data_IF_437575317091
#
_entry.id   IF_437575317091
#
_cell.length_a   1.000
_cell.length_b   1.000
_cell.length_c   1.000
_cell.angle_alpha   90.00
_cell.angle_beta   90.00
_cell.angle_gamma   90.00
#
_symmetry.space_group_name_H-M   'P 1'
#
loop_
_entity.id
_entity.type
_entity.pdbx_description
1 polymer ?
#
# COMPACT_ATOMS: atom_id res chain seq x y z
N UNK A 1 63.21 14.60 -4.48
CA UNK A 1 62.55 14.19 -2.63
C UNK A 1 61.33 14.93 -2.36
N UNK A 2 59.87 15.17 -3.12
CA UNK A 2 58.78 16.12 -3.27
C UNK A 2 58.13 15.23 -1.80
N UNK A 3 57.68 16.01 -0.89
CA UNK A 3 56.88 15.63 -0.42
C UNK A 3 55.36 15.73 -0.51
N UNK A 4 55.28 14.88 -0.99
CA UNK A 4 53.12 14.73 -1.38
C UNK A 4 52.52 14.73 -0.13
N UNK A 5 51.72 16.17 0.53
CA UNK A 5 50.97 16.68 1.19
C UNK A 5 49.88 16.21 0.99
N UNK A 6 49.36 15.23 1.59
CA UNK A 6 48.13 14.32 1.49
C UNK A 6 47.61 15.42 2.30
N UNK A 7 46.16 15.96 2.49
CA UNK A 7 45.22 16.88 3.29
C UNK A 7 44.18 15.47 3.40
N UNK A 8 44.70 14.89 4.46
CA UNK A 8 43.29 13.88 4.44
C UNK A 8 41.59 14.50 4.64
N UNK A 9 41.26 14.31 3.78
CA UNK A 9 39.69 14.73 3.45
C UNK A 9 38.97 13.64 4.72
N UNK A 10 38.74 13.92 6.00
CA UNK A 10 37.98 13.11 7.00
C UNK A 10 36.31 12.93 6.35
N UNK A 11 36.73 12.33 5.52
CA UNK A 11 35.10 11.63 5.44
C UNK A 11 34.58 10.93 6.92
N UNK A 12 33.76 11.42 7.58
CA UNK A 12 32.95 11.27 8.73
C UNK A 12 31.83 10.35 8.54
N UNK A 13 32.39 8.81 8.30
CA UNK A 13 31.28 7.85 7.97
C UNK A 13 30.72 7.61 9.51
N UNK A 14 29.49 7.23 9.80
CA UNK A 14 28.90 7.84 11.10
C UNK A 14 28.49 5.89 10.69
N UNK A 15 29.38 5.31 11.62
CA UNK A 15 29.64 4.01 12.09
C UNK A 15 28.26 3.79 13.14
N UNK A 16 27.14 4.22 12.90
CA UNK A 16 26.14 4.00 13.79
C UNK A 16 26.24 2.14 13.98
N UNK A 17 26.48 1.78 15.37
CA UNK A 17 26.14 0.27 15.76
C UNK A 17 24.68 0.44 16.58
N UNK A 18 23.75 0.17 15.73
CA UNK A 18 22.55 0.42 15.12
C UNK A 18 22.13 -0.55 14.34
N UNK A 19 21.09 -1.66 14.67
CA UNK A 19 20.73 -2.25 13.34
C UNK A 19 19.77 -1.85 12.75
N UNK A 20 20.08 -0.82 12.07
CA UNK A 20 18.87 0.09 11.21
C UNK A 20 18.41 -1.08 10.09
N UNK A 21 16.99 -1.35 10.20
CA UNK A 21 16.43 -1.82 9.46
C UNK A 21 16.36 -0.89 8.19
N UNK A 22 16.62 -1.44 6.72
CA UNK A 22 16.73 -1.07 5.68
C UNK A 22 15.63 0.24 5.17
N UNK A 23 15.90 1.61 5.36
CA UNK A 23 15.24 2.30 5.27
C UNK A 23 13.98 2.40 4.40
N UNK A 24 12.54 2.73 4.76
CA UNK A 24 11.18 2.04 4.34
C UNK A 24 11.42 3.01 2.99
N UNK A 25 11.06 2.42 1.92
CA UNK A 25 10.78 2.70 0.42
C UNK A 25 9.36 4.13 0.57
N UNK A 26 9.21 5.34 0.53
CA UNK A 26 8.03 6.05 0.67
C UNK A 26 6.57 5.34 0.28
N UNK A 27 6.56 4.45 -1.05
CA UNK A 27 5.68 3.44 -1.49
C UNK A 27 4.37 3.83 -1.60
N UNK A 28 4.26 5.52 -2.29
CA UNK A 28 2.61 5.88 -2.56
C UNK A 28 1.98 4.42 -3.87
N UNK A 29 0.55 4.37 -3.55
CA UNK A 29 0.17 3.65 -4.35
C UNK A 29 0.10 2.09 -3.31
N UNK A 30 0.64 2.52 -2.37
CA UNK A 30 0.29 0.71 -1.56
C UNK A 30 -0.74 0.92 -1.50
N UNK A 31 -1.58 1.62 -0.79
CA UNK A 31 -3.33 1.50 -0.53
C UNK A 31 -3.99 2.45 -1.19
N UNK A 32 -5.39 2.08 -1.61
CA UNK A 32 -6.10 2.95 -2.44
C UNK A 32 -7.22 2.24 -2.24
N UNK A 33 -8.54 3.32 -1.97
CA UNK A 33 -9.35 3.44 -1.64
C UNK A 33 -10.25 4.64 -2.78
N UNK A 34 -11.38 4.05 -3.42
CA UNK A 34 -11.92 5.01 -4.29
C UNK A 34 -13.10 4.84 -4.12
N UNK A 35 -13.99 5.79 -4.23
CA UNK A 35 -15.69 5.82 -4.68
C UNK A 35 -16.03 6.70 -5.97
N UNK A 36 -17.55 6.59 -6.05
CA UNK A 36 -17.94 7.25 -7.50
C UNK A 36 -16.78 8.38 -7.70
N UNK A 37 -16.58 9.14 -6.81
CA UNK A 37 -16.13 10.58 -7.29
C UNK A 37 -14.82 10.98 -6.37
N UNK A 38 -14.37 10.27 -5.08
CA UNK A 38 -12.78 10.62 -4.73
C UNK A 38 -12.27 9.18 -4.05
N UNK A 39 -10.74 9.85 -4.52
CA UNK A 39 -10.34 9.03 -4.36
C UNK A 39 -8.77 8.89 -3.33
N UNK A 40 -8.66 8.28 -2.68
CA UNK A 40 -7.51 8.34 -1.54
C UNK A 40 -6.33 7.29 -1.96
N UNK A 41 -4.78 8.03 -1.69
CA UNK A 41 -3.93 6.66 -1.66
C UNK A 41 -3.35 7.19 -0.88
N UNK A 42 -2.40 5.96 -0.32
CA UNK A 42 -1.36 6.17 1.26
C UNK A 42 -0.16 6.04 -0.19
N UNK A 43 0.17 6.68 1.18
CA UNK A 43 1.79 6.59 0.99
C UNK A 43 2.27 6.42 2.62
N UNK A 44 2.52 5.33 3.57
CA UNK A 44 2.47 5.24 4.32
C UNK A 44 3.80 5.15 5.20
N UNK A 45 5.18 5.09 4.01
CA UNK A 45 6.15 5.97 4.29
C UNK A 45 6.80 7.13 3.08
N UNK A 46 7.01 7.91 3.97
CA UNK A 46 8.02 8.74 3.65
C UNK A 46 9.33 9.36 4.21
N UNK A 47 10.52 9.55 3.21
CA UNK A 47 12.17 9.36 3.16
C UNK A 47 12.56 10.27 4.65
N UNK A 48 12.17 11.21 5.01
CA UNK A 48 12.38 12.71 6.41
C UNK A 48 11.17 12.87 6.87
N UNK A 49 9.74 12.03 5.87
CA UNK A 49 8.19 13.01 6.65
C UNK A 49 7.69 11.90 7.34
N UNK A 50 6.25 12.17 8.01
CA UNK A 50 5.24 10.71 8.26
C UNK A 50 4.65 10.23 7.04
N UNK A 51 3.66 9.08 7.33
CA UNK A 51 2.68 8.62 6.14
C UNK A 51 1.85 9.47 5.73
N UNK A 52 1.39 9.74 5.00
CA UNK A 52 0.99 10.86 3.98
C UNK A 52 -0.84 9.82 3.36
N UNK A 53 -1.70 10.60 3.49
CA UNK A 53 -2.75 10.14 2.55
C UNK A 53 -3.39 11.39 1.84
N UNK A 54 -3.06 10.99 0.48
CA UNK A 54 -3.62 12.10 -1.03
C UNK A 54 -5.14 11.84 -0.94
N UNK A 55 -6.08 12.87 -0.71
CA UNK A 55 -7.18 12.60 -1.35
C UNK A 55 -7.61 13.74 -2.47
N UNK A 56 -8.16 13.01 -3.12
CA UNK A 56 -8.73 13.67 -4.52
C UNK A 56 -9.98 13.45 -5.13
N UNK A 57 -10.62 14.59 -6.07
CA UNK A 57 -11.22 14.28 -6.41
C UNK A 57 -11.37 14.50 -7.87
N UNK A 58 -12.99 13.86 -8.14
CA UNK A 58 -13.22 13.46 -9.81
C UNK A 58 -13.53 15.04 -10.26
N UNK A 59 -13.09 15.37 -11.11
CA UNK A 59 -13.48 16.83 -12.10
C UNK A 59 -14.78 16.64 -12.83
N UNK A 60 -15.53 17.32 -13.69
CA UNK A 60 -16.00 17.39 -14.45
C UNK A 60 -15.17 16.90 -15.99
N UNK A 61 -14.52 17.05 -16.03
CA UNK A 61 -13.07 16.40 -17.54
C UNK A 61 -12.88 15.01 -17.26
N UNK A 62 -13.18 14.53 -15.96
CA UNK A 62 -12.54 12.53 -15.68
C UNK A 62 -11.30 12.92 -15.53
N UNK A 63 -10.84 13.83 -14.55
CA UNK A 63 -9.35 14.17 -14.05
C UNK A 63 -9.10 13.98 -12.72
N UNK A 64 -8.40 12.81 -12.35
CA UNK A 64 -8.83 13.04 -10.42
C UNK A 64 -7.80 14.69 -10.04
N UNK A 65 -8.13 15.65 -9.03
CA UNK A 65 -7.98 16.35 -8.66
C UNK A 65 -7.25 16.26 -7.17
N UNK A 66 -6.08 16.71 -6.83
CA UNK A 66 -6.00 16.70 -5.21
C UNK A 66 -6.68 17.76 -4.48
N UNK A 67 -7.54 17.17 -3.50
CA UNK A 67 -7.84 18.57 -2.54
C UNK A 67 -7.48 18.47 -1.33
N UNK A 68 -6.62 17.66 -0.88
CA UNK A 68 -5.78 17.75 0.40
C UNK A 68 -4.75 16.41 0.56
N UNK A 69 -4.02 16.49 1.80
CA UNK A 69 -3.17 15.86 2.40
C UNK A 69 -3.28 15.46 3.84
N UNK A 70 -3.71 14.44 3.83
CA UNK A 70 -4.05 14.01 5.42
C UNK A 70 -2.81 13.38 6.04
N UNK A 71 -2.69 13.83 6.91
CA UNK A 71 -1.31 13.20 8.08
C UNK A 71 -1.86 12.82 9.28
N UNK A 72 -1.44 11.95 10.39
CA UNK A 72 -1.95 12.12 11.90
C UNK A 72 -1.60 13.15 12.79
N UNK A 73 -2.40 13.67 13.78
CA UNK A 73 -2.00 14.41 14.36
C UNK A 73 -0.60 14.41 15.51
N UNK A 74 -0.24 12.63 15.61
CA UNK A 74 0.48 12.60 16.53
C UNK A 74 2.23 11.79 15.56
N UNK A 75 1.68 12.26 14.41
CA UNK A 75 2.28 11.11 13.72
C UNK A 75 4.33 10.67 13.76
N UNK A 76 4.60 9.81 13.40
CA UNK A 76 6.24 9.92 13.48
C UNK A 76 6.05 8.89 12.33
N UNK A 77 7.64 8.65 11.93
CA UNK A 77 8.18 8.33 10.05
C UNK A 77 7.98 6.32 10.24
N UNK A 78 7.72 6.37 11.44
CA UNK A 78 7.71 4.48 11.94
C UNK A 78 6.06 4.03 11.69
N UNK A 79 5.46 4.88 11.66
CA UNK A 79 3.62 4.30 12.10
C UNK A 79 3.22 3.73 10.98
N UNK A 80 3.65 3.73 9.83
CA UNK A 80 3.01 3.33 8.63
C UNK A 80 1.44 3.89 8.33
N UNK A 81 1.48 5.32 8.65
CA UNK A 81 -0.06 5.51 8.65
C UNK A 81 -0.23 6.17 7.40
N UNK A 82 -1.66 5.34 6.78
CA UNK A 82 -1.85 4.95 5.26
C UNK A 82 -1.61 4.10 4.51
N UNK A 83 -1.21 2.84 5.21
CA UNK A 83 -1.47 1.29 4.79
C UNK A 83 -2.72 0.73 4.47
N UNK A 84 -3.56 0.85 5.33
CA UNK A 84 -5.08 0.70 5.18
C UNK A 84 -6.07 1.85 5.01
N UNK A 85 -6.94 1.73 3.83
CA UNK A 85 -8.15 3.14 3.75
C UNK A 85 -9.16 2.05 4.04
N UNK A 86 -10.22 2.67 4.58
CA UNK A 86 -12.02 2.40 3.66
C UNK A 86 -12.56 3.99 4.17
N UNK A 87 -13.33 4.12 3.56
CA UNK A 87 -13.96 5.49 3.07
C UNK A 87 -15.84 5.08 3.16
N UNK A 88 -16.40 5.35 3.50
CA UNK A 88 -17.98 5.63 3.46
C UNK A 88 -18.41 7.13 4.09
N UNK A 89 -19.11 7.19 2.75
CA UNK A 89 -19.59 8.90 3.05
C UNK A 89 -18.84 9.76 3.13
N UNK A 90 -19.17 10.61 4.36
CA UNK A 90 -18.36 11.80 4.79
C UNK A 90 -16.99 10.80 5.94
N UNK A 91 -16.80 9.85 6.11
CA UNK A 91 -15.46 9.19 7.29
C UNK A 91 -15.00 8.36 6.31
N UNK A 92 -13.69 8.96 6.37
CA UNK A 92 -12.59 8.35 6.42
C UNK A 92 -11.31 7.24 7.41
N UNK A 93 -11.20 6.16 7.51
CA UNK A 93 -10.63 5.30 8.39
C UNK A 93 -8.93 5.10 7.72
N UNK A 94 -7.90 5.28 8.65
CA UNK A 94 -6.48 5.06 8.22
C UNK A 94 -5.83 4.22 9.28
N UNK A 95 -5.47 3.42 8.78
CA UNK A 95 -4.32 2.37 9.66
C UNK A 95 -2.91 2.72 9.80
N UNK A 96 -2.68 2.90 10.89
CA UNK A 96 -1.25 3.04 11.38
C UNK A 96 -0.39 2.07 12.02
N UNK A 97 -0.32 0.63 11.48
CA UNK A 97 -0.23 -0.88 12.03
C UNK A 97 0.78 -0.67 12.87
N UNK A 98 2.32 0.15 12.87
CA UNK A 98 3.58 0.48 13.20
C UNK A 98 3.39 1.17 14.52
N UNK A 99 2.36 1.99 14.90
CA UNK A 99 1.91 2.72 15.59
C UNK A 99 2.25 2.69 17.22
N UNK A 100 3.26 3.21 17.95
CA UNK A 100 3.42 2.62 19.46
C UNK A 100 4.33 1.46 19.25
N UNK A 101 4.86 1.19 18.55
CA UNK A 101 5.69 0.31 18.64
C UNK A 101 5.47 -0.57 18.05
N UNK A 102 4.46 -0.93 17.06
CA UNK A 102 4.28 -1.96 16.28
C UNK A 102 2.33 -2.77 17.27
N UNK A 103 2.24 -2.24 17.88
CA UNK A 103 0.45 -2.24 18.66
C UNK A 103 -0.37 -1.66 17.66
N UNK A 104 0.27 -0.45 16.83
CA UNK A 104 -0.94 -0.38 15.82
C UNK A 104 -2.32 0.82 16.51
N UNK A 105 -2.69 1.72 15.62
CA UNK A 105 -3.95 2.50 15.85
C UNK A 105 -4.67 2.81 14.58
N UNK A 106 -5.61 2.89 14.58
CA UNK A 106 -6.78 3.69 13.44
C UNK A 106 -6.96 4.91 13.60
N UNK A 107 -7.07 5.38 12.50
CA UNK A 107 -7.33 7.12 12.46
C UNK A 107 -8.97 7.11 11.92
N UNK A 108 -9.54 8.34 12.20
CA UNK A 108 -10.99 8.98 12.22
C UNK A 108 -11.20 10.16 11.41
N UNK A 109 -10.92 10.43 10.04
CA UNK A 109 -11.33 11.37 9.36
C UNK A 109 -12.89 11.56 9.54
N UNK A 110 -13.15 12.66 9.07
CA UNK A 110 -14.56 13.70 8.71
C UNK A 110 -14.80 14.60 8.40
N UNK A 111 -15.65 14.62 7.67
CA UNK A 111 -16.32 16.10 7.19
C UNK A 111 -17.66 15.74 7.38
N UNK A 112 -18.16 17.38 7.49
CA UNK A 112 -19.68 17.61 7.34
C UNK A 112 -20.32 17.53 6.32
N UNK A 113 -19.99 17.94 5.25
CA UNK A 113 -19.89 17.58 3.40
C UNK A 113 -19.30 17.52 2.49
N UNK A 114 -19.41 16.82 1.51
CA UNK A 114 -18.21 16.57 0.28
C UNK A 114 -17.76 17.77 0.05
N UNK A 115 -18.26 18.92 -0.12
CA UNK A 115 -17.38 20.42 -0.13
C UNK A 115 -16.72 20.94 1.04
N UNK A 116 -16.63 20.05 2.13
CA UNK A 116 -15.56 20.27 3.36
C UNK A 116 -14.32 20.08 3.48
N UNK A 117 -13.34 20.01 4.07
CA UNK A 117 -12.17 19.56 4.06
C UNK A 117 -12.10 18.41 5.18
N UNK A 118 -11.54 17.15 4.86
CA UNK A 118 -11.27 16.14 6.07
C UNK A 118 -10.69 16.78 7.46
N UNK A 119 -10.69 16.41 8.04
CA UNK A 119 -10.34 16.30 9.40
C UNK A 119 -9.93 15.21 10.04
N UNK A 120 -9.14 15.24 11.20
CA UNK A 120 -9.23 14.14 11.71
C UNK A 120 -10.03 14.68 13.35
N UNK A 121 -10.73 13.35 13.38
CA UNK A 121 -11.60 13.54 14.29
C UNK A 121 -11.33 12.08 15.35
N UNK A 122 -10.27 11.54 15.41
CA UNK A 122 -10.25 10.88 16.89
C UNK A 122 -9.13 9.76 16.14
N UNK A 123 -8.88 9.01 17.51
CA UNK A 123 -7.88 7.82 17.25
C UNK A 123 -8.53 6.98 17.99
N UNK A 124 -8.66 5.51 16.90
CA UNK A 124 -9.47 4.69 17.55
C UNK A 124 -7.92 3.36 18.11
N UNK A 125 -7.79 3.51 19.48
CA UNK A 125 -6.95 2.26 19.84
C UNK A 125 -7.15 0.89 20.08
N UNK A 126 -6.28 -0.05 20.47
CA UNK A 126 -6.54 -1.03 20.56
C UNK A 126 -7.00 -1.26 22.09
N UNK A 127 -7.89 -2.67 22.10
CA UNK A 127 -8.41 -2.62 23.88
C UNK A 127 -7.13 -2.82 24.58
N UNK A 128 -7.16 -2.05 25.93
CA UNK A 128 -5.76 -1.66 27.25
C UNK A 128 -5.30 -2.88 27.41
N UNK A 129 -6.11 -4.16 27.52
CA UNK A 129 -5.64 -5.65 27.75
C UNK A 129 -5.58 -6.20 26.44
N UNK A 130 -4.39 -7.61 26.84
CA UNK A 130 -4.13 -8.53 25.28
C UNK A 130 -2.85 -7.82 24.68
N UNK A 131 -2.93 -8.66 23.74
CA UNK A 131 -1.44 -8.67 22.50
C UNK A 131 -2.96 -7.77 21.03
N UNK A 132 -2.42 -6.64 20.57
CA UNK A 132 -2.97 -6.08 19.86
C UNK A 132 -1.81 -5.68 18.40
N UNK A 133 -0.68 -6.36 18.06
CA UNK A 133 0.38 -6.61 17.21
C UNK A 133 -0.04 -6.37 16.18
N UNK A 134 0.06 -5.26 15.24
CA UNK A 134 -0.45 -4.87 14.10
C UNK A 134 -1.97 -4.35 13.60
N UNK A 135 -2.66 -4.34 15.01
CA UNK A 135 -4.25 -3.50 14.88
C UNK A 135 -3.85 -2.17 13.66
N UNK A 136 -4.76 -1.68 12.69
CA UNK A 136 -5.14 -1.17 11.48
C UNK A 136 -3.82 -2.01 10.62
N UNK A 137 -3.74 -3.21 10.57
CA UNK A 137 -3.11 -3.75 9.14
C UNK A 137 -4.59 -3.29 8.12
N UNK A 138 -5.63 -4.13 7.99
CA UNK A 138 -6.63 -3.45 7.85
C UNK A 138 -7.58 -2.90 7.90
N UNK A 139 -8.63 -2.39 7.37
CA UNK A 139 -9.70 -1.41 7.96
C UNK A 139 -11.01 -1.96 7.33
N UNK A 140 -12.17 -1.99 7.62
CA UNK A 140 -13.18 -1.88 6.79
C UNK A 140 -14.37 -1.16 6.89
N UNK A 141 -15.05 0.18 6.78
CA UNK A 141 -15.99 1.37 7.21
C UNK A 141 -17.26 0.21 6.52
N UNK A 142 -18.30 -0.09 7.11
CA UNK A 142 -19.44 -0.04 6.97
C UNK A 142 -20.43 0.17 7.44
N UNK A 143 -20.77 1.43 7.43
CA UNK A 143 -22.31 2.32 7.71
C UNK A 143 -21.80 2.37 9.43
N UNK A 144 -22.25 2.02 10.51
CA UNK A 144 -21.87 2.25 11.57
C UNK A 144 -21.52 1.04 12.58
N UNK A 145 -20.72 -0.12 11.38
CA UNK A 145 -19.63 -0.90 11.73
C UNK A 145 -18.34 -0.64 11.21
N UNK A 146 -17.10 -1.12 11.70
CA UNK A 146 -16.25 -0.63 11.55
C UNK A 146 -15.01 -2.31 12.09
N UNK A 147 -14.56 -2.86 11.31
CA UNK A 147 -13.94 -3.74 11.28
C UNK A 147 -12.38 -3.68 11.00
N UNK A 148 -11.75 -4.14 12.08
CA UNK A 148 -10.20 -3.21 12.24
C UNK A 148 -9.20 -5.03 12.46
N UNK A 149 -8.06 -5.37 11.73
CA UNK A 149 -7.59 -6.34 11.39
C UNK A 149 -6.36 -6.23 12.32
N UNK A 150 -5.92 -7.26 13.04
CA UNK A 150 -4.47 -7.49 13.94
C UNK A 150 -3.88 -8.95 13.51
N UNK A 151 -3.14 -9.32 12.44
CA UNK A 151 -3.00 -10.32 12.01
C UNK A 151 -1.94 -10.93 12.73
N UNK A 152 -1.05 -10.42 13.82
CA UNK A 152 -0.32 -10.91 14.44
C UNK A 152 -0.35 -10.90 15.68
N UNK A 153 -1.63 -11.00 16.10
CA UNK A 153 -2.08 -11.18 17.51
C UNK A 153 -1.91 -12.80 18.08
N UNK A 154 -1.73 -13.34 18.85
CA UNK A 154 -1.41 -14.95 19.08
C UNK A 154 -0.65 -15.64 18.10
N UNK A 155 -0.36 -14.80 17.25
CA UNK A 155 0.27 -15.98 16.02
C UNK A 155 -0.79 -15.89 15.05
N UNK A 156 -2.25 -16.45 15.28
CA UNK A 156 -3.21 -16.30 14.37
C UNK A 156 -3.53 -15.11 13.94
N UNK A 157 -3.87 -14.16 14.43
CA UNK A 157 -4.59 -12.64 13.98
C UNK A 157 -6.20 -13.09 14.21
N UNK A 158 -6.67 -11.55 14.57
CA UNK A 158 -8.11 -11.67 15.54
C UNK A 158 -8.61 -10.14 13.98
N UNK A 159 -9.89 -10.08 14.52
CA UNK A 159 -10.76 -9.18 13.54
C UNK A 159 -10.95 -8.09 14.83
N UNK A 160 -10.95 -7.01 15.14
CA UNK A 160 -11.92 -6.35 16.22
C UNK A 160 -13.25 -5.70 15.53
N UNK A 161 -14.65 -5.96 15.39
CA UNK A 161 -15.95 -5.27 15.88
C UNK A 161 -16.10 -4.02 15.99
N UNK A 162 -15.99 -3.01 16.08
CA UNK A 162 -16.69 -1.96 16.90
C UNK A 162 -17.83 -1.16 15.88
N UNK A 163 -18.77 -0.83 17.01
CA UNK A 163 -19.74 0.23 16.54
C UNK A 163 -19.76 1.23 16.92
N UNK A 164 -20.23 2.33 16.26
CA UNK A 164 -20.66 3.84 16.63
C UNK A 164 -21.52 4.21 17.10
N UNK A 165 -21.61 4.65 18.36
CA UNK A 165 -22.25 5.43 19.60
C UNK A 165 -22.30 6.59 19.48
N UNK A 166 -22.92 8.12 18.91
CA UNK A 166 -22.05 8.86 18.64
C UNK A 166 -20.73 9.08 18.29
N UNK A 167 -20.02 9.91 18.92
CA UNK A 167 -18.39 10.16 18.44
C UNK A 167 -17.75 9.18 18.77
N UNK A 168 -18.37 7.85 19.49
CA UNK A 168 -17.39 7.02 20.29
C UNK A 168 -17.25 5.37 19.21
N UNK A 169 -16.27 5.26 19.03
CA UNK A 169 -16.17 3.42 18.51
C UNK A 169 -16.23 2.60 19.84
N UNK A 170 -17.16 1.76 20.12
CA UNK A 170 -17.05 0.48 20.98
C UNK A 170 -17.10 -0.28 20.31
N UNK A 171 -15.90 -1.42 21.14
CA UNK A 171 -15.91 -2.81 20.58
C UNK A 171 -17.33 -3.29 20.67
N UNK A 172 -17.90 -4.39 20.41
CA UNK A 172 -18.54 -5.10 19.87
C UNK A 172 -18.47 -6.68 20.10
N UNK A 173 -17.43 -7.12 19.22
CA UNK A 173 -16.69 -8.51 20.06
C UNK A 173 -15.18 -8.46 19.03
N UNK A 174 -14.89 -9.71 19.41
CA UNK A 174 -13.65 -10.05 18.61
C UNK A 174 -13.73 -11.08 17.85
N UNK A 175 -13.70 -11.46 16.36
CA UNK A 175 -13.68 -12.28 15.39
C UNK A 175 -12.50 -13.14 15.38
N UNK A 176 -12.41 -14.61 15.27
CA UNK A 176 -11.47 -15.60 15.54
C UNK A 176 -11.56 -16.54 13.98
N UNK A 177 -11.14 -16.61 13.28
CA UNK A 177 -11.41 -18.53 12.54
C UNK A 177 -11.65 -19.27 13.65
N UNK A 178 -12.95 -20.11 13.51
CA UNK A 178 -13.27 -21.02 14.24
C UNK A 178 -12.35 -22.37 13.37
N UNK A 179 -11.23 -22.81 14.51
CA UNK A 179 -10.53 -23.36 13.54
C UNK A 179 -8.88 -24.20 14.71
N UNK A 180 -8.59 -25.62 14.32
CA UNK A 180 -7.99 -25.82 15.53
C UNK A 180 -6.07 -26.10 14.86
N UNK A 181 -6.23 -25.37 13.81
CA UNK A 181 -5.09 -25.51 12.96
C UNK A 181 -4.58 -24.18 11.99
N UNK A 182 -2.87 -24.29 12.20
CA UNK A 182 -1.90 -23.75 11.42
C UNK A 182 -2.80 -22.35 10.60
N UNK A 183 -3.54 -21.52 11.06
CA UNK A 183 -3.70 -19.97 10.49
C UNK A 183 -3.09 -18.87 11.29
N UNK A 184 -2.47 -18.10 9.90
CA UNK A 184 -1.62 -17.03 10.51
C UNK A 184 -2.03 -16.35 9.40
N UNK A 185 -2.40 -14.55 10.02
CA UNK A 185 -2.45 -13.55 9.57
C UNK A 185 -4.04 -13.26 9.19
N UNK A 186 -4.84 -13.81 9.88
CA UNK A 186 -6.19 -13.46 10.36
C UNK A 186 -6.61 -12.64 10.30
N UNK A 187 -7.19 -11.61 9.44
CA UNK A 187 -7.77 -9.84 9.44
C UNK A 187 -6.79 -9.25 8.61
N UNK A 188 -5.57 -9.81 8.07
CA UNK A 188 -4.76 -9.08 6.98
C UNK A 188 -5.37 -8.59 5.85
N UNK A 189 -6.35 -9.38 5.20
CA UNK A 189 -7.47 -8.59 4.16
C UNK A 189 -8.55 -9.00 4.86
N UNK A 190 -9.45 -7.94 4.40
CA UNK A 190 -11.15 -7.83 4.20
C UNK A 190 -11.63 -7.33 3.35
N UNK A 191 -12.53 -7.89 3.60
CA UNK A 191 -14.25 -7.21 2.38
C UNK A 191 -15.58 -7.26 2.95
N UNK A 192 -16.42 -6.35 2.85
CA UNK A 192 -17.85 -6.78 3.55
C UNK A 192 -18.95 -5.67 2.00
N UNK A 193 -19.42 -6.25 2.35
CA UNK A 193 -20.97 -6.23 1.58
C UNK A 193 -22.14 -6.87 2.25
N UNK A 194 -23.14 -5.83 2.27
CA UNK A 194 -24.74 -6.17 3.06
C UNK A 194 -24.41 -6.79 4.14
N UNK A 195 -24.82 -8.59 4.50
CA UNK A 195 -24.77 -8.75 5.99
C UNK A 195 -23.23 -9.88 5.43
N UNK A 196 -22.18 -9.66 4.74
CA UNK A 196 -21.01 -10.56 4.94
C UNK A 196 -19.98 -9.53 4.88
N UNK A 197 -18.90 -10.49 5.67
CA UNK A 197 -17.84 -10.43 5.70
C UNK A 197 -17.11 -11.30 5.51
N UNK A 198 -15.96 -10.81 4.45
CA UNK A 198 -14.73 -12.01 4.31
C UNK A 198 -13.55 -11.46 4.90
N UNK A 199 -12.86 -11.92 5.42
CA UNK A 199 -11.51 -12.56 5.87
C UNK A 199 -10.62 -12.87 5.54
N UNK A 200 -9.48 -12.52 5.39
CA UNK A 200 -8.01 -13.30 4.66
C UNK A 200 -7.22 -13.47 5.95
N UNK A 201 -6.87 -14.83 5.48
CA UNK A 201 -5.54 -14.78 6.67
C UNK A 201 -4.82 -15.65 5.50
N UNK A 202 -3.77 -15.11 4.96
CA UNK A 202 -2.81 -16.03 3.78
C UNK A 202 -1.41 -16.58 4.93
N UNK A 203 -1.30 -16.78 6.16
CA UNK A 203 -0.42 -17.82 6.30
C UNK A 203 0.80 -17.28 6.65
N UNK A 204 1.65 -17.71 7.02
CA UNK A 204 3.24 -18.02 6.93
C UNK A 204 3.47 -18.19 5.52
N UNK A 205 4.63 -18.13 5.08
CA UNK A 205 5.60 -18.90 4.25
C UNK A 205 5.28 -20.99 4.39
N UNK A 206 5.11 -20.84 5.49
CA UNK A 206 4.90 -22.87 5.63
C UNK A 206 3.50 -23.08 5.75
N UNK A 207 2.41 -21.90 5.78
CA UNK A 207 1.12 -22.76 5.64
C UNK A 207 0.25 -22.21 4.11
N UNK A 208 -0.66 -23.02 3.94
CA UNK A 208 -1.45 -22.46 2.76
C UNK A 208 -2.34 -21.15 2.72
N UNK A 209 -2.43 -20.90 4.19
CA UNK A 209 -3.57 -19.47 4.43
C UNK A 209 -5.19 -19.93 4.53
N UNK A 210 -5.58 -19.23 4.41
CA UNK A 210 -7.06 -19.25 4.69
C UNK A 210 -8.10 -18.08 4.23
N UNK A 211 -9.51 -18.01 3.84
CA UNK A 211 -10.16 -17.21 3.88
C UNK A 211 -11.80 -17.92 4.82
N UNK A 212 -12.44 -16.59 5.18
CA UNK A 212 -13.01 -17.38 6.54
C UNK A 212 -14.32 -16.27 6.18
N UNK A 213 -15.78 -16.88 5.71
CA UNK A 213 -16.76 -15.81 5.56
C UNK A 213 -17.49 -15.67 7.28
N UNK A 214 -17.75 -14.44 7.27
CA UNK A 214 -18.88 -14.23 8.45
C UNK A 214 -19.61 -13.80 8.16
N UNK A 215 -20.84 -14.02 8.82
CA UNK A 215 -22.59 -13.73 8.49
C UNK A 215 -22.89 -12.63 9.57
N UNK A 216 -23.76 -11.44 9.52
CA UNK A 216 -24.39 -11.19 10.54
C UNK A 216 -25.86 -11.39 11.01
N UNK A 217 -25.39 -12.29 11.78
CA UNK A 217 -27.20 -12.17 12.59
C UNK A 217 -27.71 -11.43 13.10
N UNK A 218 -29.48 -11.80 13.05
CA UNK A 218 -30.41 -10.70 13.32
C UNK A 218 -30.20 -10.00 14.37
N UNK A 219 -29.61 -10.54 15.43
CA UNK A 219 -28.95 -10.13 17.11
C UNK A 219 -27.71 -9.07 16.65
N UNK A 220 -27.22 -8.76 15.60
CA UNK A 220 -26.03 -8.07 14.77
C UNK A 220 -25.14 -8.78 15.43
N UNK A 221 -24.86 -9.59 15.85
CA UNK A 221 -23.11 -10.68 16.08
C UNK A 221 -23.19 -11.04 14.75
N UNK A 222 -21.53 -11.81 14.26
CA UNK A 222 -20.94 -11.83 13.27
C UNK A 222 -20.25 -13.68 13.50
N UNK A 223 -21.09 -14.31 12.76
CA UNK A 223 -20.69 -15.81 13.37
C UNK A 223 -20.12 -16.31 11.84
N UNK A 224 -18.89 -17.19 12.23
CA UNK A 224 -18.29 -17.88 10.98
C UNK A 224 -19.29 -18.67 10.39
N UNK A 225 -19.32 -18.29 9.28
CA UNK A 225 -20.27 -19.41 8.30
C UNK A 225 -19.89 -20.20 7.32
N UNK A 226 -18.32 -19.56 6.85
CA UNK A 226 -17.68 -20.77 6.13
C UNK A 226 -16.16 -20.62 6.02
N UNK A 227 -15.25 -21.78 6.09
CA UNK A 227 -13.66 -21.55 6.29
C UNK A 227 -13.51 -21.92 4.64
N UNK A 228 -12.39 -21.68 3.65
CA UNK A 228 -11.71 -21.73 2.51
C UNK A 228 -10.71 -22.15 3.07
N UNK A 229 -9.94 -23.18 3.07
CA UNK A 229 -8.52 -23.75 3.22
C UNK A 229 -8.65 -24.74 2.36
N UNK A 230 -7.10 -24.57 1.96
CA UNK A 230 -6.66 -25.45 0.58
C UNK A 230 -5.59 -26.83 1.72
N UNK A 231 -6.02 -27.60 1.46
CA UNK A 231 -4.56 -28.58 2.27
C UNK A 231 -3.54 -28.60 1.89
N UNK A 232 -2.54 -28.47 2.30
CA UNK A 232 -1.06 -28.89 2.00
C UNK A 232 -0.51 -29.74 0.61
N UNK A 233 -1.55 -30.69 0.22
CA UNK A 233 -1.94 -31.49 -0.79
C UNK A 233 -2.23 -31.02 -2.04
N UNK A 234 -3.44 -29.92 -1.75
CA UNK A 234 -3.93 -29.31 -3.06
C UNK A 234 -3.41 -28.10 -3.31
N UNK A 235 -2.88 -27.26 -2.07
CA UNK A 235 -1.79 -26.24 -2.49
C UNK A 235 -0.58 -26.29 -1.84
N UNK A 236 0.67 -25.78 -2.64
CA UNK A 236 1.94 -25.73 -1.88
C UNK A 236 1.94 -24.83 -0.12
N UNK A 237 3.02 -25.26 0.40
CA UNK A 237 3.30 -24.33 1.86
C UNK A 237 3.22 -23.14 1.11
N UNK A 238 3.34 -22.32 0.03
CA UNK A 238 3.22 -20.79 0.18
C UNK A 238 1.79 -20.08 -1.01
N UNK A 239 0.94 -21.00 -1.02
CA UNK A 239 -0.13 -20.59 -1.76
C UNK A 239 -0.98 -19.58 -1.57
N UNK A 240 -0.73 -18.81 -0.14
CA UNK A 240 -1.04 -17.15 -0.12
C UNK A 240 -3.23 -17.34 0.03
N UNK A 241 -3.38 -18.05 0.30
CA UNK A 241 -5.00 -18.43 0.27
C UNK A 241 -6.01 -16.95 0.94
N UNK A 242 -6.10 -16.47 0.65
CA UNK A 242 -6.84 -15.06 1.29
C UNK A 242 -5.68 -13.87 1.42
N UNK A 243 -4.44 -13.57 0.37
CA UNK A 243 -3.96 -12.63 0.13
C UNK A 243 -4.67 -11.73 -0.51
N UNK A 244 -5.65 -11.49 -0.68
CA UNK A 244 -6.94 -10.63 -1.10
C UNK A 244 -8.40 -11.33 -1.22
N UNK A 245 -9.32 -10.62 -1.17
CA UNK A 245 -10.60 -10.93 -0.59
C UNK A 245 -11.37 -9.95 -1.35
N UNK A 246 -12.50 -10.13 -2.16
CA UNK A 246 -13.59 -9.65 -2.80
C UNK A 246 -14.88 -10.13 -2.43
N UNK A 247 -15.55 -9.10 -1.92
CA UNK A 247 -17.48 -9.10 -1.78
C UNK A 247 -17.93 -8.18 -2.85
N UNK A 248 -18.67 -9.12 -3.68
CA UNK A 248 -19.46 -8.11 -4.79
C UNK A 248 -20.95 -8.30 -4.92
N UNK A 249 -21.69 -8.48 -3.92
CA UNK A 249 -23.53 -8.74 -4.21
C UNK A 249 -23.39 -10.34 -3.87
N UNK A 250 -24.03 -11.37 -4.93
CA UNK A 250 -23.95 -12.71 -4.47
C UNK A 250 -22.71 -13.50 -4.84
N UNK A 251 -21.58 -12.52 -5.07
CA UNK A 251 -19.97 -13.32 -5.36
C UNK A 251 -18.77 -12.82 -4.39
N UNK A 252 -18.30 -13.78 -4.36
CA UNK A 252 -16.51 -13.86 -3.13
C UNK A 252 -15.71 -14.33 -4.53
N UNK A 253 -14.48 -13.35 -4.14
CA UNK A 253 -13.27 -13.75 -4.45
C UNK A 253 -12.36 -13.78 -4.17
N UNK A 254 -11.49 -14.96 -4.03
CA UNK A 254 -10.07 -15.01 -3.19
C UNK A 254 -8.90 -15.35 -3.35
N UNK A 255 -7.80 -14.49 -3.49
CA UNK A 255 -6.82 -14.45 -4.27
C UNK A 255 -5.96 -16.06 -3.34
N UNK A 256 -5.63 -16.39 -4.62
CA UNK A 256 -3.89 -17.48 -4.11
C UNK A 256 -2.95 -17.55 -4.81
N UNK A 257 -2.38 -16.41 -4.87
CA UNK A 257 -1.39 -16.13 -5.51
C UNK A 257 0.21 -17.29 -5.76
N UNK A 258 0.33 -17.74 -4.53
CA UNK A 258 0.93 -18.83 -5.14
C UNK A 258 0.51 -20.03 -5.52
N UNK A 259 0.06 -20.16 -6.19
CA UNK A 259 -1.13 -20.85 -7.49
C UNK A 259 -1.37 -20.57 -8.84
N UNK A 260 -0.76 -18.85 -8.37
CA UNK A 260 -1.37 -18.09 -9.70
C UNK A 260 -3.00 -18.13 -9.88
N UNK A 261 -3.96 -18.00 -8.90
CA UNK A 261 -5.44 -18.04 -8.88
C UNK A 261 -5.81 -17.58 -8.22
N UNK A 262 -7.20 -17.02 -8.79
CA UNK A 262 -8.43 -16.57 -7.81
C UNK A 262 -9.42 -17.40 -7.98
N UNK A 263 -9.85 -17.81 -6.63
CA UNK A 263 -11.26 -19.00 -7.02
C UNK A 263 -12.45 -18.03 -6.33
N UNK A 264 -13.68 -18.28 -6.97
CA UNK A 264 -14.65 -17.48 -6.63
C UNK A 264 -15.69 -18.29 -6.48
N UNK A 265 -16.74 -17.69 -5.88
CA UNK A 265 -17.47 -18.28 -4.73
C UNK A 265 -19.10 -17.53 -5.16
N UNK A 266 -20.36 -18.48 -5.51
CA UNK A 266 -21.82 -18.05 -5.67
C UNK A 266 -22.59 -18.29 -4.06
N UNK A 267 -23.11 -16.97 -3.84
CA UNK A 267 -24.11 -17.73 -2.79
C UNK A 267 -25.24 -17.73 -3.46
N UNK A 268 -25.87 -18.75 -3.04
CA UNK A 268 -26.96 -19.39 -3.45
C UNK A 268 -28.18 -19.10 -2.76
N UNK A 269 -29.21 -19.66 -2.78
CA UNK A 269 -30.75 -19.03 -2.52
C UNK A 269 -30.82 -19.56 -0.71
N UNK A 270 -29.97 -20.42 -0.28
CA UNK A 270 -29.88 -21.01 0.98
C UNK A 270 -29.27 -19.89 1.67
N UNK A 271 -28.39 -19.24 1.41
CA UNK A 271 -27.82 -18.30 1.94
C UNK A 271 -26.09 -18.88 2.35
N UNK A 272 -25.88 -20.37 1.60
CA UNK A 272 -24.57 -20.60 1.35
C UNK A 272 -23.87 -20.56 0.31
N UNK A 273 -22.45 -20.01 0.74
CA UNK A 273 -21.61 -20.18 -0.13
C UNK A 273 -20.55 -21.36 -1.13
N UNK A 274 -21.10 -21.08 -2.49
CA UNK A 274 -20.26 -22.90 -3.00
C UNK A 274 -19.24 -22.05 -4.15
N UNK A 275 -18.37 -23.03 -4.16
CA UNK A 275 -17.20 -22.59 -5.19
C UNK A 275 -18.09 -22.70 -6.39
N UNK A 276 -17.85 -21.94 -7.09
CA UNK A 276 -18.47 -21.66 -9.02
C UNK A 276 -17.06 -21.99 -10.02
N UNK A 277 -16.19 -21.55 -9.35
CA UNK A 277 -14.90 -21.70 -10.44
C UNK A 277 -13.38 -20.97 -9.99
N UNK A 278 -12.52 -20.59 -11.42
CA UNK A 278 -11.46 -20.23 -10.71
C UNK A 278 -10.74 -19.41 -11.93
N UNK A 279 -10.35 -18.37 -11.80
CA UNK A 279 -9.85 -17.43 -12.62
C UNK A 279 -7.83 -17.80 -12.97
N UNK A 280 -7.30 -17.62 -13.80
CA UNK A 280 -5.99 -18.11 -14.59
C UNK A 280 -5.64 -17.08 -14.98
N UNK A 281 -4.35 -16.70 -15.04
CA UNK A 281 -3.81 -15.79 -16.11
C UNK A 281 -3.50 -16.40 -17.67
N UNK A 282 -4.11 -15.71 -18.68
CA UNK A 282 -3.10 -16.05 -19.91
C UNK A 282 -2.21 -17.46 -20.23
N UNK A 283 -0.69 -16.82 -19.34
CA UNK A 283 0.70 -17.21 -19.50
C UNK A 283 0.75 -17.05 -17.64
N UNK A 284 0.83 -18.74 -18.37
CA UNK A 284 1.88 -19.35 -17.12
C UNK A 284 3.34 -18.65 -16.73
N UNK A 285 3.22 -17.82 -15.47
CA UNK A 285 4.23 -17.89 -14.99
C UNK A 285 4.44 -17.78 -13.40
N UNK A 286 5.52 -19.19 -13.20
CA UNK A 286 5.20 -19.85 -12.05
C UNK A 286 5.57 -18.46 -10.73
N UNK A 287 5.82 -17.45 -10.84
CA UNK A 287 6.06 -16.18 -9.43
C UNK A 287 5.14 -14.97 -10.20
N UNK A 288 4.19 -14.98 -11.40
CA UNK A 288 3.25 -13.94 -11.46
C UNK A 288 2.78 -13.63 -10.20
N UNK A 289 2.74 -14.10 -8.82
CA UNK A 289 1.82 -13.00 -7.92
C UNK A 289 0.67 -13.04 -8.06
N UNK A 290 0.02 -13.84 -9.14
CA UNK A 290 -1.54 -13.31 -10.02
C UNK A 290 -2.29 -13.72 -8.61
N UNK A 291 -2.97 -12.77 -8.39
CA UNK A 291 -4.28 -12.90 -7.16
C UNK A 291 -3.62 -11.82 -5.68
N UNK A 292 -2.78 -11.42 -5.61
CA UNK A 292 -2.21 -10.63 -5.02
C UNK A 292 -3.16 -9.48 -4.65
N UNK A 293 -3.77 -8.96 -5.44
CA UNK A 293 -5.12 -7.83 -5.51
C UNK A 293 -6.20 -8.29 -6.29
N UNK A 294 -7.58 -7.62 -6.10
CA UNK A 294 -9.02 -8.08 -6.56
C UNK A 294 -9.52 -7.18 -6.58
N UNK A 295 -9.98 -6.67 -7.43
CA UNK A 295 -11.23 -5.30 -7.54
C UNK A 295 -12.34 -5.89 -8.64
N UNK A 296 -13.43 -4.91 -8.23
CA UNK A 296 -14.78 -5.42 -9.38
C UNK A 296 -15.28 -4.37 -9.50
N UNK A 297 -15.63 -4.08 -11.26
CA UNK A 297 -15.82 -2.89 -11.58
C UNK A 297 -16.74 -3.13 -12.88
N UNK A 298 -18.03 -3.06 -13.16
CA UNK A 298 -18.56 -2.24 -13.98
C UNK A 298 -18.88 -3.77 -14.57
N UNK A 299 -19.06 -5.45 -13.33
CA UNK A 299 -19.51 -7.08 -13.51
C UNK A 299 -18.12 -7.42 -14.13
N UNK A 300 -17.67 -6.75 -14.00
CA UNK A 300 -15.79 -6.90 -14.69
C UNK A 300 -14.73 -7.23 -13.39
N UNK A 301 -14.06 -8.29 -13.22
CA UNK A 301 -12.84 -8.48 -12.39
C UNK A 301 -11.54 -8.09 -12.15
N UNK A 302 -10.67 -7.45 -11.86
CA UNK A 302 -9.58 -7.11 -12.08
C UNK A 302 -8.49 -7.71 -11.39
N UNK A 303 -7.19 -8.44 -11.78
CA UNK A 303 -6.82 -9.43 -10.78
C UNK A 303 -4.91 -8.97 -11.01
N UNK A 304 -4.76 -8.60 -9.67
CA UNK A 304 -3.55 -7.85 -10.02
C UNK A 304 -2.54 -9.30 -9.45
N UNK A 305 -0.96 -9.13 -10.98
CA UNK A 305 -0.07 -9.74 -10.44
C UNK A 305 0.91 -9.15 -10.73
N UNK A 306 1.89 -8.37 -9.45
CA UNK A 306 2.61 -7.55 -9.09
C UNK A 306 4.34 -8.07 -9.19
N UNK A 307 4.26 -9.24 -9.13
CA UNK A 307 5.32 -10.79 -9.96
C UNK A 307 5.63 -10.51 -10.72
N UNK A 308 4.88 -10.33 -12.28
CA UNK A 308 5.18 -10.55 -13.25
C UNK A 308 6.45 -9.90 -13.95
N UNK A 309 6.95 -10.25 -14.82
CA UNK A 309 8.38 -9.30 -15.60
C UNK A 309 9.51 -8.88 -14.54
N UNK A 310 9.56 -9.77 -13.78
CA UNK A 310 10.40 -9.13 -12.50
C UNK A 310 10.04 -8.40 -11.68
N UNK A 311 9.18 -8.82 -11.18
CA UNK A 311 8.15 -7.53 -10.29
C UNK A 311 7.87 -6.14 -11.14
N UNK A 312 7.68 -5.90 -12.08
CA UNK A 312 7.39 -4.94 -13.04
C UNK A 312 5.58 -5.04 -13.05
N UNK A 313 5.13 -6.17 -12.53
CA UNK A 313 3.72 -6.45 -12.49
C UNK A 313 2.72 -6.34 -14.03
N UNK A 314 1.86 -7.01 -13.69
CA UNK A 314 0.80 -6.50 -14.45
C UNK A 314 -0.62 -6.90 -13.95
N UNK A 315 -1.72 -6.04 -14.74
CA UNK A 315 -3.22 -6.51 -14.32
C UNK A 315 -4.04 -6.96 -15.47
N UNK A 316 -4.78 -7.98 -15.32
CA UNK A 316 -5.39 -9.10 -15.83
C UNK A 316 -6.76 -8.58 -15.47
N UNK A 317 -7.67 -8.06 -16.54
CA UNK A 317 -9.00 -8.08 -16.39
C UNK A 317 -10.02 -9.13 -17.21
N UNK A 318 -10.87 -9.70 -16.65
CA UNK A 318 -11.79 -10.55 -16.69
C UNK A 318 -13.00 -10.44 -16.70
N UNK A 319 -14.01 -10.67 -18.19
CA UNK A 319 -15.19 -10.30 -18.60
C UNK A 319 -15.95 -11.47 -18.52
N UNK A 320 -17.27 -11.32 -18.33
CA UNK A 320 -18.07 -12.25 -18.02
C UNK A 320 -18.96 -12.34 -19.18
N UNK A 321 -18.97 -13.80 -19.88
CA UNK A 321 -19.63 -14.26 -21.12
C UNK A 321 -21.51 -14.44 -20.77
N UNK A 322 -21.82 -14.37 -21.81
CA UNK A 322 -23.28 -14.97 -22.16
C UNK A 322 -23.71 -16.19 -21.46
N UNK A 323 -22.60 -17.06 -21.55
CA UNK A 323 -22.73 -18.66 -21.44
C UNK A 323 -22.25 -18.86 -19.75
N UNK A 324 -22.26 -17.76 -19.20
CA UNK A 324 -21.45 -17.78 -17.60
C UNK A 324 -20.20 -18.19 -17.44
N UNK A 325 -19.18 -18.06 -18.93
CA UNK A 325 -17.88 -18.29 -18.08
C UNK A 325 -17.45 -17.43 -17.98
N UNK A 326 -15.88 -17.15 -17.47
CA UNK A 326 -15.32 -16.24 -17.68
C UNK A 326 -14.02 -15.91 -18.80
N UNK A 327 -14.05 -14.86 -19.62
CA UNK A 327 -12.94 -14.57 -20.60
C UNK A 327 -12.15 -13.85 -20.25
N UNK A 328 -10.86 -13.86 -20.36
CA UNK A 328 -10.42 -12.78 -20.14
C UNK A 328 -9.48 -12.10 -20.86
N UNK A 329 -10.44 -10.83 -20.72
CA UNK A 329 -10.19 -10.16 -22.38
C UNK A 329 -9.20 -9.04 -22.21
N UNK A 330 -8.32 -8.71 -21.10
CA UNK A 330 -7.40 -7.52 -21.55
C UNK A 330 -6.18 -7.66 -20.14
N UNK A 331 -4.97 -7.89 -20.79
CA UNK A 331 -3.95 -7.63 -19.78
C UNK A 331 -3.09 -6.05 -19.63
N UNK A 332 -3.03 -5.55 -18.76
CA UNK A 332 -2.06 -4.36 -18.69
C UNK A 332 -0.83 -4.04 -18.19
N UNK A 333 -0.18 -3.59 -18.82
CA UNK A 333 1.28 -3.68 -18.64
C UNK A 333 1.77 -2.16 -18.01
N UNK A 334 2.81 -2.02 -17.03
CA UNK A 334 2.48 -0.51 -16.87
C UNK A 334 3.87 -0.10 -18.14
N UNK A 335 3.46 1.04 -18.65
CA UNK A 335 4.26 1.89 -19.16
C UNK A 335 5.57 1.96 -18.64
N UNK A 336 7.05 1.33 -19.92
CA UNK A 336 8.25 1.65 -19.49
C UNK A 336 8.41 0.31 -18.74
N UNK A 337 8.27 -0.76 -18.73
CA UNK A 337 8.26 -2.31 -18.24
C UNK A 337 9.14 -3.10 -19.07
N UNK A 338 10.21 -2.27 -19.86
CA UNK A 338 11.06 -3.43 -20.95
C UNK A 338 11.85 -4.18 -20.16
N UNK A 339 11.36 -4.55 -18.48
CA UNK A 339 12.24 -5.74 -18.03
C UNK A 339 13.92 -5.65 -17.97
N UNK A 340 14.43 -4.06 -18.02
CA UNK A 340 15.38 -3.64 -17.37
C UNK A 340 15.43 -2.60 -16.64
N UNK A 341 14.65 -1.93 -16.56
CA UNK A 341 13.57 -1.04 -15.03
C UNK A 341 14.14 -1.80 -13.68
N UNK A 342 14.07 -0.72 -12.85
CA UNK A 342 13.57 -1.06 -11.51
C UNK A 342 12.29 -1.87 -11.35
N UNK A 343 11.83 -2.75 -10.68
CA UNK A 343 10.39 -3.11 -10.51
C UNK A 343 9.07 -2.36 -9.87
N UNK A 344 8.34 -2.46 -10.62
CA UNK A 344 7.56 -1.16 -10.81
C UNK A 344 5.98 -1.70 -9.57
N UNK A 345 5.96 -3.14 -9.75
CA UNK A 345 4.83 -3.60 -8.84
C UNK A 345 3.76 -3.63 -8.71
N UNK A 346 3.25 -3.23 -10.78
CA UNK A 346 1.78 -3.01 -10.95
C UNK A 346 1.10 -3.80 -10.74
N UNK A 347 0.00 -2.84 -9.98
CA UNK A 347 -1.34 -4.28 -9.74
C UNK A 347 -1.38 -4.66 -8.47
N UNK A 348 -0.21 -3.59 -7.49
CA UNK A 348 0.25 -4.04 -6.06
C UNK A 348 -1.43 -4.21 -5.10
N UNK A 349 -1.43 -2.77 -5.46
CA UNK A 349 -2.79 -2.59 -4.90
C UNK A 349 -3.98 -1.59 -6.22
N UNK A 350 -5.45 -2.08 -6.23
CA UNK A 350 -6.05 -1.74 -6.83
C UNK A 350 -7.60 -1.38 -5.96
N UNK A 351 -8.04 0.17 -6.50
CA UNK A 351 -9.43 -0.12 -6.02
C UNK A 351 -10.21 0.28 -7.49
N UNK A 352 -11.40 -0.16 -7.37
CA UNK A 352 -12.32 -0.04 -8.44
C UNK A 352 -13.65 0.64 -7.94
N UNK A 353 -14.48 1.38 -8.74
CA UNK A 353 -15.98 1.77 -8.76
C UNK A 353 -16.70 2.68 -9.70
N UNK A 354 -17.76 1.85 -10.01
CA UNK A 354 -18.58 2.30 -11.45
C UNK A 354 -17.55 2.36 -12.47
N UNK A 355 -17.15 3.53 -13.12
CA UNK A 355 -16.27 3.67 -14.78
C UNK A 355 -15.32 3.90 -14.61
N UNK A 356 -14.64 4.36 -13.17
CA UNK A 356 -13.49 4.35 -12.88
C UNK A 356 -12.40 3.18 -11.87
N UNK A 357 -11.41 3.00 -11.99
CA UNK A 357 -10.35 2.34 -11.44
C UNK A 357 -8.80 2.92 -11.05
N UNK A 358 -8.56 2.74 -10.23
CA UNK A 358 -6.85 2.90 -10.20
C UNK A 358 -5.82 2.15 -9.62
N UNK A 359 -4.90 1.91 -9.95
CA UNK A 359 -3.88 0.71 -9.87
C UNK A 359 -2.73 0.98 -9.24
N UNK A 360 -2.36 0.86 -8.55
CA UNK A 360 -0.94 0.98 -7.80
C UNK A 360 0.45 0.30 -8.53
N UNK A 361 1.68 1.47 -8.13
CA UNK A 361 2.41 0.72 -8.60
C UNK A 361 3.77 0.84 -7.40
N UNK A 362 3.46 0.48 -6.24
CA UNK A 362 4.39 0.99 -5.09
C UNK A 362 5.92 1.28 -4.82
N UNK A 363 6.66 0.59 -5.80
CA UNK A 363 8.15 0.16 -6.09
C UNK A 363 8.54 1.07 -7.21
N UNK A 364 7.56 1.57 -8.13
CA UNK A 364 8.01 2.80 -9.13
C UNK A 364 9.22 3.45 -8.58
N UNK A 365 9.84 4.45 -9.58
CA UNK A 365 10.99 5.02 -9.09
C UNK A 365 11.47 5.23 -7.62
N UNK A 366 12.14 3.69 -8.15
CA UNK A 366 12.77 3.44 -7.14
C UNK A 366 12.01 3.37 -5.67
N UNK A 367 10.84 2.81 -5.38
CA UNK A 367 9.74 3.04 -3.87
C UNK A 367 9.31 4.17 -3.76
N UNK A 368 9.03 5.26 -4.92
CA UNK A 368 8.89 6.83 -4.37
C UNK A 368 7.34 6.19 -4.49
N UNK A 369 7.11 5.22 -5.78
CA UNK A 369 5.42 4.64 -5.91
C UNK A 369 4.79 5.58 -6.81
N UNK A 370 3.61 5.42 -7.53
CA UNK A 370 2.74 6.01 -8.26
C UNK A 370 1.35 5.15 -8.13
N UNK A 371 0.37 5.59 -8.94
CA UNK A 371 -0.49 4.84 -9.71
C UNK A 371 -1.23 5.68 -10.72
N UNK A 372 -1.82 5.08 -11.61
CA UNK A 372 -2.42 4.70 -12.68
C UNK A 372 -3.76 5.13 -12.26
N UNK A 373 -4.68 6.16 -13.06
CA UNK A 373 -6.15 6.12 -12.55
C UNK A 373 -6.25 5.62 -14.27
N UNK A 374 -7.39 4.60 -14.42
CA UNK A 374 -8.29 4.07 -15.69
C UNK A 374 -9.58 4.90 -15.93
N UNK A 375 -10.04 5.09 -16.62
CA UNK A 375 -11.84 4.99 -17.06
C UNK A 375 -12.09 4.74 -17.98
N UNK A 376 -14.03 3.96 -17.77
CA UNK A 376 -14.22 3.66 -19.00
C UNK A 376 -14.75 4.53 -19.93
N UNK A 377 -14.76 4.54 -20.88
CA UNK A 377 -15.61 5.02 -22.21
C UNK A 377 -16.94 4.03 -22.87
N UNK A 378 -17.72 3.70 -22.93
CA UNK A 378 -18.59 2.73 -23.29
C UNK A 378 -17.54 1.36 -22.97
N UNK A 379 -17.84 0.53 -23.52
CA UNK A 379 -16.98 -0.71 -23.44
C UNK A 379 -15.80 -0.76 -23.10
N UNK A 380 -15.22 0.21 -23.69
CA UNK A 380 -13.17 -0.16 -23.48
C UNK A 380 -12.84 0.98 -22.02
N UNK A 381 -12.02 0.36 -21.15
CA UNK A 381 -11.26 0.64 -20.10
C UNK A 381 -9.79 1.39 -21.04
N UNK A 382 -9.48 2.98 -20.33
CA UNK A 382 -8.70 3.81 -21.15
C UNK A 382 -7.56 4.12 -19.50
N UNK A 383 -6.67 4.05 -20.63
CA UNK A 383 -5.49 4.61 -19.30
C UNK A 383 -5.62 6.09 -19.59
N UNK A 384 -5.65 6.45 -18.49
CA UNK A 384 -5.72 8.16 -17.62
C UNK A 384 -4.93 8.67 -17.34
N UNK A 385 -4.72 9.49 -16.12
CA UNK A 385 -3.78 10.03 -15.29
C UNK A 385 -2.65 9.00 -14.40
N UNK A 386 -1.34 9.68 -14.27
CA UNK A 386 -0.48 8.92 -13.27
C UNK A 386 -0.40 9.98 -12.68
N UNK A 387 -0.97 9.41 -10.98
CA UNK A 387 -0.60 9.99 -9.72
C UNK A 387 0.47 9.82 -9.15
N UNK A 388 1.19 11.37 -8.15
CA UNK A 388 2.35 10.88 -7.61
C UNK A 388 2.19 11.83 -6.85
N UNK A 389 2.94 10.82 -5.49
CA UNK A 389 3.04 11.70 -3.78
C UNK A 389 4.40 12.46 -4.01
N UNK A 390 4.03 13.41 -3.37
CA UNK A 390 5.17 14.42 -2.88
C UNK A 390 6.34 13.82 -1.90
N UNK A 391 7.23 13.90 -2.64
CA UNK A 391 8.76 13.29 -1.79
C UNK A 391 9.37 14.76 -0.77
N UNK A 392 9.33 14.42 0.31
CA UNK A 392 9.86 15.13 0.87
C UNK A 392 11.27 15.45 1.01
N UNK A 393 11.84 16.81 0.50
CA UNK A 393 13.04 16.74 0.10
C UNK A 393 13.35 18.26 0.90
N UNK A 394 15.05 18.20 1.00
CA UNK A 394 15.58 19.36 1.04
C UNK A 394 15.38 20.34 -0.02
N UNK A 395 14.55 21.23 0.02
CA UNK A 395 14.13 22.21 -0.93
C UNK A 395 15.32 22.89 -1.43
N UNK A 396 15.49 23.08 -2.74
CA UNK A 396 16.82 24.15 -3.38
C UNK A 396 18.30 24.37 -2.65
N UNK A 397 18.58 25.14 -3.77
CA UNK A 397 20.17 24.74 -3.21
C UNK A 397 20.63 25.56 -2.24
N UNK A 398 20.96 25.02 -1.23
CA UNK A 398 21.53 25.78 -0.16
C UNK A 398 22.70 26.89 -0.46
N UNK A 399 22.76 28.20 -0.20
CA UNK A 399 24.16 28.78 -0.76
C UNK A 399 25.18 28.80 0.49
N UNK A 400 26.30 28.60 -0.39
CA UNK A 400 27.64 29.09 1.21
C UNK A 400 27.25 29.90 2.36
N UNK A 401 27.84 28.67 3.74
CA UNK A 401 27.85 30.30 4.66
C UNK A 401 26.28 29.83 5.63
N UNK A 402 25.68 28.70 5.32
CA UNK A 402 24.45 28.20 6.24
C UNK A 402 25.06 27.77 7.59
N UNK A 403 24.83 28.32 8.47
CA UNK A 403 25.87 28.26 9.90
C UNK A 403 24.36 26.95 10.93
N UNK A 404 25.10 26.60 11.24
CA UNK A 404 24.25 25.83 12.60
C UNK A 404 23.47 26.77 13.66
N UNK A 405 22.53 26.65 13.64
CA UNK A 405 22.07 28.37 14.34
C UNK A 405 20.68 27.12 15.40
N UNK A 406 21.42 27.13 16.93
CA UNK A 406 20.39 26.80 17.14
C UNK A 406 20.11 25.05 17.88
N UNK A 407 21.53 24.42 17.41
CA UNK A 407 21.56 23.22 17.03
C UNK A 407 20.86 22.45 16.16
N UNK A 408 20.51 23.06 14.93
CA UNK A 408 20.19 23.21 13.99
C UNK A 408 20.22 23.30 12.81
N UNK A 409 20.18 22.73 11.42
CA UNK A 409 20.52 23.37 10.14
C UNK A 409 19.17 23.11 9.34
N UNK A 410 18.49 23.49 8.97
CA UNK A 410 17.39 23.30 8.71
C UNK A 410 16.45 22.37 9.13
N UNK A 411 16.37 20.88 8.86
CA UNK A 411 15.73 19.85 9.91
C UNK A 411 16.78 18.96 9.95
N UNK A 412 17.74 19.10 10.48
CA UNK A 412 19.24 18.57 10.41
C UNK A 412 19.71 18.87 11.62
N UNK A 413 19.34 18.36 13.10
CA UNK A 413 20.38 18.41 13.89
C UNK A 413 22.13 18.66 13.86
N UNK A 414 22.50 19.50 14.04
CA UNK A 414 23.91 20.08 13.60
C UNK A 414 24.66 20.05 15.20
N UNK A 415 26.02 20.49 15.07
CA UNK A 415 26.90 21.32 16.31
C UNK A 415 28.57 21.31 15.85
N UNK A 416 28.63 22.25 15.95
CA UNK A 416 29.98 23.15 14.98
C UNK A 416 29.84 22.71 13.94
N UNK A 417 29.57 22.81 12.97
CA UNK A 417 29.50 22.71 11.38
C UNK A 417 28.96 23.47 10.56
N UNK A 418 29.74 23.73 9.45
CA UNK A 418 28.90 24.68 8.59
C UNK A 418 28.26 24.19 7.28
N UNK A 419 27.65 24.27 7.05
CA UNK A 419 27.38 23.79 5.22
C UNK A 419 28.01 24.74 4.18
N UNK A 420 28.82 24.52 3.73
CA UNK A 420 29.48 24.73 2.53
C UNK A 420 28.71 25.04 1.19
N UNK A 421 27.93 23.94 0.76
CA UNK A 421 26.69 24.04 -0.34
C UNK A 421 26.19 22.75 0.00
N UNK A 422 24.89 22.97 -0.30
CA UNK A 422 23.94 22.09 -0.66
C UNK A 422 23.64 21.72 -2.44
N UNK A 423 23.34 20.76 -3.18
CA UNK A 423 22.51 20.27 -4.39
C UNK A 423 21.69 19.26 -4.39
N UNK A 424 21.15 19.55 -5.06
CA UNK A 424 19.53 18.44 -4.62
C UNK A 424 20.00 17.55 -5.91
N UNK A 425 19.48 16.48 -5.94
CA UNK A 425 19.94 15.30 -6.90
C UNK A 425 19.29 15.90 -8.28
N UNK A 426 18.30 16.12 -8.56
CA UNK A 426 18.01 16.72 -9.61
C UNK A 426 18.61 17.75 -10.34
N UNK A 427 19.47 18.83 -9.78
CA UNK A 427 20.27 19.67 -10.16
C UNK A 427 21.62 18.67 -10.92
N UNK A 428 21.66 17.41 -9.47
CA UNK A 428 23.00 16.54 -10.54
C UNK A 428 22.17 16.04 -11.81
N UNK A 429 21.16 16.56 -12.16
CA UNK A 429 20.39 15.89 -13.79
C UNK A 429 19.74 14.71 -13.39
N UNK A 430 20.07 14.06 -11.87
CA UNK A 430 19.08 12.65 -11.34
C UNK A 430 17.37 13.23 -11.99
N UNK A 431 16.77 12.08 -12.14
CA UNK A 431 15.30 12.17 -12.14
C UNK A 431 14.55 11.43 -10.75
N UNK A 432 13.13 11.18 -10.48
CA UNK A 432 12.58 11.08 -9.61
C UNK A 432 13.30 10.10 -9.06
N UNK A 433 13.13 9.37 -7.80
CA UNK A 433 13.90 8.41 -6.80
C UNK A 433 15.14 7.82 -7.24
N UNK A 434 15.94 9.00 -7.69
CA UNK A 434 17.26 8.65 -8.22
C UNK A 434 18.29 9.25 -6.91
N UNK A 435 19.15 8.41 -6.16
CA UNK A 435 19.95 8.37 -5.00
C UNK A 435 21.76 8.91 -5.56
N UNK A 436 22.32 9.34 -4.59
CA UNK A 436 23.56 9.77 -4.22
C UNK A 436 24.17 8.41 -3.69
N UNK A 437 25.06 7.69 -4.55
CA UNK A 437 25.78 6.38 -3.82
C UNK A 437 27.08 7.06 -3.11
N UNK A 438 27.42 7.56 -4.00
CA UNK A 438 29.46 7.64 -3.80
C UNK A 438 29.58 9.06 -4.30
N UNK A 439 30.56 10.03 -3.27
CA UNK A 439 31.21 11.05 -4.13
C UNK A 439 32.76 11.36 -3.95
N UNK A 440 33.39 11.46 -5.30
CA UNK A 440 35.15 11.46 -5.25
C UNK A 440 35.45 12.76 -5.76
N UNK A 441 36.10 13.49 -5.04
CA UNK A 441 37.22 14.00 -5.53
C UNK A 441 38.11 14.48 -6.66
N UNK A 442 37.59 14.89 -7.86
CA UNK A 442 39.04 14.32 -9.02
C UNK A 442 39.81 16.32 -9.28
N UNK A 443 40.82 16.60 -9.55
CA UNK A 443 41.11 17.40 -10.04
C UNK A 443 42.27 17.64 -11.41
N UNK A 444 41.58 18.07 -12.24
CA UNK A 444 41.84 17.95 -13.42
C UNK A 444 43.45 18.96 -13.51
N UNK A 445 44.56 18.17 -14.16
CA UNK A 445 45.90 18.67 -13.52
C UNK A 445 46.79 19.99 -15.02
N UNK A 446 45.19 19.93 -15.86
CA UNK A 446 45.74 20.19 -17.46
C UNK A 446 45.16 21.88 -16.87
N UNK A 447 44.01 22.33 -16.49
CA UNK A 447 43.41 23.61 -16.29
C UNK A 447 43.23 23.70 -14.56
N UNK A 448 43.59 23.34 -13.88
CA UNK A 448 43.79 23.30 -12.20
C UNK A 448 42.08 23.85 -11.41
N UNK A 449 41.42 23.08 -12.41
CA UNK A 449 40.05 22.44 -12.13
C UNK A 449 39.88 21.29 -10.93
N UNK A 450 38.88 21.82 -10.00
CA UNK A 450 38.59 20.68 -9.11
C UNK A 450 36.78 20.23 -9.53
N UNK A 451 36.64 19.02 -9.55
CA UNK A 451 35.49 17.93 -9.76
C UNK A 451 34.89 17.44 -8.38
N UNK A 452 33.85 17.75 -8.61
CA UNK A 452 33.11 16.36 -7.56
C UNK A 452 32.43 15.46 -8.31
N UNK A 453 32.73 14.44 -8.69
CA UNK A 453 32.32 13.00 -9.56
C UNK A 453 30.99 12.50 -8.26
N UNK A 454 30.23 12.31 -8.52
CA UNK A 454 28.61 11.80 -7.68
C UNK A 454 28.15 10.89 -8.40
N UNK A 455 28.51 9.75 -8.33
CA UNK A 455 27.95 8.34 -8.33
C UNK A 455 26.36 8.59 -7.98
N UNK A 456 25.48 8.37 -9.15
CA UNK A 456 24.22 8.20 -8.75
C UNK A 456 24.05 6.74 -9.13
N UNK A 457 22.26 6.28 -8.75
CA UNK A 457 22.01 4.90 -8.84
C UNK A 457 21.55 5.21 -10.58
N UNK A 458 21.48 5.91 -11.14
CA UNK A 458 21.18 5.81 -13.08
C UNK A 458 22.24 6.67 -13.52
N UNK A 459 23.53 6.88 -12.87
CA UNK A 459 24.85 7.13 -13.72
C UNK A 459 25.63 7.71 -12.78
N UNK A 460 26.37 8.94 -13.46
CA UNK A 460 27.35 9.75 -12.70
C UNK A 460 27.26 11.22 -12.97
N UNK A 461 27.25 11.84 -12.15
CA UNK A 461 27.42 13.57 -12.74
C UNK A 461 28.91 14.19 -12.14
N UNK A 462 29.18 15.21 -13.04
CA UNK A 462 30.44 15.92 -12.88
C UNK A 462 30.20 17.60 -12.46
N UNK A 463 30.53 17.68 -10.78
CA UNK A 463 30.29 19.25 -10.52
C UNK A 463 31.10 19.90 -10.13
#
# INVERSE_FOLDING_TARGET
MRKLCITSVLAIAFIGTGSDAPAQEPNFGRAIALTGTELFIGQPVNWYGPGTVYAYRLTPSGNWQETSRLTASDSDRKDDFGSSLSVDGNRLIVGAPRKRGGSGVAYVFERTSEDDEWREAGIIEPPAEGDHSGYGTSVVLAGPDLFIGSPAVDSIGVVYHLRRAGDRWNVQGVLRPDTDAEVAGFGQTMSHDGDWLLVGGPGPRSAPGGAYFFRRQPNGEWTQSLAVKLSRSEAGPRAGVGSAVMLDGTRAYIGVPGESSVVYFDLGESGDWTQAGSLHPFEASGRAQFGSSIAVAGGEVWVGAPGVNRRNGRVYRFVREASDGWQSAVRLDAEGADGTSWPFEFGYAMAAAGDHAVLGMPSRDFGEGRALAVSRNGDAWQTGQTLEGEIYRIGGTLTAGTRCEGGQLEEFPCANIELVSHMPVSALGGERGVWVNDVWGWTDTEYGRKYALVARRDGASFV
#
